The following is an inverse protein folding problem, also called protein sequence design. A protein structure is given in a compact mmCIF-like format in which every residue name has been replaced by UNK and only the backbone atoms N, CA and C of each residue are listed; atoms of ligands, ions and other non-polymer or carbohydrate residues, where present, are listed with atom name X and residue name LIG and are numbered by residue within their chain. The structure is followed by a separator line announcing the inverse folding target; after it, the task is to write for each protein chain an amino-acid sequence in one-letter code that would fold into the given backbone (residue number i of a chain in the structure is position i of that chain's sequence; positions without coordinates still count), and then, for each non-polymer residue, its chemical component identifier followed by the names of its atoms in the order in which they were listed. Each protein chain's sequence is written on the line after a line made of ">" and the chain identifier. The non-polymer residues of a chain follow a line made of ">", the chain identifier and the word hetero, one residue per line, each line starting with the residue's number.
data_IF_220824720042
#
_entry.id   IF_220824720042
#
_cell.length_a   1.000
_cell.length_b   1.000
_cell.length_c   1.000
_cell.angle_alpha   90.00
_cell.angle_beta   90.00
_cell.angle_gamma   90.00
#
_symmetry.space_group_name_H-M   'P 1'
#
loop_
_entity.id
_entity.type
_entity.pdbx_description
1 polymer ?
#
# COMPACT_ATOMS: atom_id res chain seq x y z
N UNK A 1 20.05 -29.91 22.64
CA UNK A 1 18.96 -31.17 23.40
C UNK A 1 17.71 -30.49 23.49
N UNK A 2 17.22 -29.31 23.75
CA UNK A 2 15.73 -28.99 23.52
C UNK A 2 15.28 -28.55 22.17
N UNK A 3 15.79 -28.68 20.98
CA UNK A 3 16.04 -28.83 19.15
C UNK A 3 15.13 -30.80 19.07
N UNK A 4 15.95 -31.10 19.76
CA UNK A 4 15.91 -33.01 19.25
C UNK A 4 14.60 -32.96 19.93
N UNK A 5 14.18 -32.79 21.19
CA UNK A 5 13.05 -33.01 22.16
C UNK A 5 11.56 -32.29 20.80
N UNK A 6 12.07 -31.32 20.70
CA UNK A 6 10.82 -30.79 19.77
C UNK A 6 10.83 -31.23 18.42
N UNK A 7 11.86 -32.21 17.63
CA UNK A 7 11.73 -32.82 16.46
C UNK A 7 11.35 -33.79 16.60
N UNK A 8 11.96 -34.99 17.68
CA UNK A 8 11.03 -36.53 17.80
C UNK A 8 9.15 -35.91 19.03
N UNK A 9 8.30 -34.94 19.31
CA UNK A 9 7.66 -34.59 19.48
C UNK A 9 6.39 -34.59 18.24
N UNK A 10 7.40 -33.90 17.25
CA UNK A 10 6.20 -33.62 16.36
C UNK A 10 6.58 -34.82 15.76
N UNK A 11 7.75 -35.62 14.88
CA UNK A 11 7.68 -36.64 14.62
C UNK A 11 6.55 -37.98 15.41
N UNK A 12 6.32 -37.82 16.51
CA UNK A 12 5.33 -38.87 16.99
C UNK A 12 3.69 -38.34 16.34
N UNK A 13 3.39 -37.13 16.18
CA UNK A 13 2.15 -36.73 16.10
C UNK A 13 1.81 -35.83 14.40
N UNK A 14 3.14 -36.67 13.67
CA UNK A 14 2.58 -36.28 12.09
C UNK A 14 3.36 -37.04 11.00
N UNK A 15 4.22 -37.79 11.32
CA UNK A 15 4.75 -38.70 10.78
C UNK A 15 5.92 -38.42 10.15
N UNK A 16 7.11 -39.47 9.44
CA UNK A 16 8.37 -39.46 8.99
C UNK A 16 8.39 -38.05 7.69
N UNK A 17 7.95 -38.35 7.41
CA UNK A 17 7.96 -37.40 5.84
C UNK A 17 7.60 -35.97 5.87
N UNK A 18 6.51 -35.36 7.61
CA UNK A 18 6.78 -34.01 7.80
C UNK A 18 7.41 -33.89 8.45
N UNK A 19 8.25 -34.83 9.17
CA UNK A 19 9.23 -34.23 10.09
C UNK A 19 10.37 -33.92 9.05
N UNK A 20 10.48 -34.77 8.67
CA UNK A 20 12.28 -34.38 7.33
C UNK A 20 11.95 -33.38 6.37
N UNK A 21 10.59 -32.72 6.08
CA UNK A 21 10.22 -31.50 5.10
C UNK A 21 10.32 -30.45 6.44
N UNK A 22 10.26 -30.68 8.02
CA UNK A 22 10.16 -29.81 9.33
C UNK A 22 12.22 -29.64 9.26
N UNK A 23 12.86 -30.56 8.91
CA UNK A 23 14.34 -30.71 9.21
C UNK A 23 14.75 -30.00 8.03
N UNK A 24 14.59 -30.38 7.08
CA UNK A 24 14.82 -29.40 5.34
C UNK A 24 14.86 -28.31 5.76
N UNK A 25 13.56 -27.15 6.00
CA UNK A 25 12.76 -26.28 5.80
C UNK A 25 13.37 -25.34 6.92
N UNK A 26 13.87 -25.86 8.08
CA UNK A 26 14.53 -24.90 9.42
C UNK A 26 15.45 -23.99 9.07
N UNK A 27 16.43 -24.51 8.26
CA UNK A 27 17.80 -23.96 8.34
C UNK A 27 17.41 -22.96 7.51
N UNK A 28 17.33 -22.62 5.94
CA UNK A 28 16.20 -22.30 5.37
C UNK A 28 15.50 -20.94 5.94
N UNK A 29 14.37 -21.32 6.76
CA UNK A 29 13.55 -20.40 7.30
C UNK A 29 14.22 -19.75 8.20
N UNK A 30 15.34 -20.39 9.32
CA UNK A 30 16.04 -19.32 9.77
C UNK A 30 16.85 -18.48 9.03
N UNK A 31 17.11 -18.38 8.17
CA UNK A 31 18.61 -17.62 7.25
C UNK A 31 17.52 -16.56 6.69
N UNK A 32 16.06 -17.30 5.92
CA UNK A 32 15.07 -16.07 5.44
C UNK A 32 14.72 -15.56 6.86
N UNK A 33 14.59 -15.79 8.05
CA UNK A 33 14.33 -14.92 9.00
C UNK A 33 15.32 -13.87 9.54
N UNK A 34 16.58 -14.18 9.34
CA UNK A 34 18.16 -13.52 9.77
C UNK A 34 18.53 -12.35 8.98
N UNK A 35 18.35 -12.82 8.24
CA UNK A 35 18.36 -11.51 6.62
C UNK A 35 16.43 -10.81 6.76
N UNK A 36 15.46 -11.30 7.26
CA UNK A 36 14.74 -9.65 6.90
C UNK A 36 14.99 -9.50 8.11
N UNK A 37 15.39 -9.71 9.26
CA UNK A 37 15.70 -8.66 10.38
C UNK A 37 17.05 -8.01 9.96
N UNK A 38 18.09 -8.06 9.39
CA UNK A 38 18.84 -7.84 9.08
C UNK A 38 18.48 -6.36 8.59
N UNK A 39 18.00 -6.41 6.72
CA UNK A 39 16.96 -5.81 5.90
C UNK A 39 16.06 -4.49 6.87
N UNK A 40 15.12 -5.13 7.98
CA UNK A 40 14.53 -4.68 8.51
C UNK A 40 15.33 -3.41 9.56
N UNK A 41 16.50 -3.78 9.95
CA UNK A 41 17.35 -2.96 11.07
C UNK A 41 18.17 -2.34 10.39
N UNK A 42 18.31 -2.21 8.61
CA UNK A 42 19.39 -1.74 7.73
C UNK A 42 18.21 -0.57 7.32
N UNK A 43 17.08 -0.61 6.71
CA UNK A 43 15.69 0.15 6.43
C UNK A 43 15.56 0.55 7.58
N UNK A 44 15.25 0.39 8.70
CA UNK A 44 15.02 1.81 9.75
C UNK A 44 15.83 2.58 10.58
N UNK A 45 17.32 1.83 10.21
CA UNK A 45 17.84 3.28 10.86
C UNK A 45 18.56 4.37 9.92
N UNK A 46 17.49 4.20 8.18
CA UNK A 46 17.71 5.87 8.00
C UNK A 46 16.78 6.45 8.38
N UNK A 47 17.33 8.28 8.23
CA UNK A 47 15.70 9.15 8.89
C UNK A 47 15.24 9.50 7.28
N UNK A 48 16.32 9.42 5.94
CA UNK A 48 15.16 9.87 5.02
C UNK A 48 14.49 8.63 4.32
N UNK A 49 12.99 8.73 4.03
CA UNK A 49 11.60 7.84 3.44
C UNK A 49 12.38 7.73 2.30
N UNK A 50 12.61 8.33 1.22
CA UNK A 50 13.29 7.97 0.10
C UNK A 50 14.42 7.01 0.56
N UNK A 51 15.45 7.16 1.23
CA UNK A 51 16.54 6.15 1.44
C UNK A 51 15.74 4.65 1.76
N UNK A 52 14.64 4.60 2.79
CA UNK A 52 13.38 3.45 3.44
C UNK A 52 12.89 3.00 2.30
N UNK A 53 12.20 3.40 1.84
CA UNK A 53 11.82 3.09 0.48
C UNK A 53 12.39 2.48 -0.86
N UNK A 54 13.43 2.62 -1.49
CA UNK A 54 14.28 2.25 -1.93
C UNK A 54 14.87 1.19 -1.67
N UNK A 55 15.65 1.42 0.10
CA UNK A 55 16.32 -0.17 0.01
C UNK A 55 14.38 -1.22 0.82
N UNK A 56 13.44 -1.14 0.82
CA UNK A 56 12.04 -1.88 0.76
C UNK A 56 12.41 -2.35 -0.72
N UNK A 57 11.91 -1.64 -1.48
CA UNK A 57 12.02 -1.66 -3.28
C UNK A 57 12.94 -3.07 -3.07
N UNK A 58 14.76 -2.63 -3.22
CA UNK A 58 15.71 -2.79 -3.62
C UNK A 58 15.80 -4.71 -3.03
N UNK A 59 15.48 -4.60 -1.79
CA UNK A 59 15.41 -5.80 -0.60
C UNK A 59 14.27 -6.78 -1.03
N UNK A 60 12.99 -5.99 -2.27
CA UNK A 60 11.81 -7.16 -2.46
C UNK A 60 11.46 -7.40 -1.04
N UNK A 61 11.41 -6.09 0.03
CA UNK A 61 10.56 -6.42 1.89
C UNK A 61 9.37 -6.95 2.12
N UNK A 62 8.68 -6.62 1.08
CA UNK A 62 6.99 -6.61 1.13
C UNK A 62 6.67 -8.25 0.11
N UNK A 63 7.65 -8.78 -0.76
CA UNK A 63 7.90 -10.25 -0.67
C UNK A 63 6.64 -10.86 -1.72
N UNK A 64 6.90 -10.27 -2.73
CA UNK A 64 5.56 -10.44 -3.56
C UNK A 64 6.44 -11.20 -4.78
N UNK A 65 5.67 -12.16 -5.40
CA UNK A 65 6.62 -12.45 -6.76
C UNK A 65 6.16 -11.60 -8.27
N UNK A 66 5.12 -11.01 -7.65
CA UNK A 66 4.38 -10.70 -9.14
C UNK A 66 4.87 -9.27 -8.69
N UNK A 67 4.33 -8.89 -7.69
CA UNK A 67 4.66 -7.23 -7.95
C UNK A 67 5.58 -6.64 -6.40
N UNK A 68 6.63 -5.99 -6.71
CA UNK A 68 7.41 -4.73 -5.91
C UNK A 68 6.41 -4.23 -4.96
N UNK A 69 5.55 -4.09 -4.74
CA UNK A 69 4.43 -2.86 -4.14
C UNK A 69 3.93 -4.08 -3.34
N UNK A 70 4.01 -5.65 -3.56
CA UNK A 70 3.77 -6.63 -2.17
C UNK A 70 2.35 -6.84 -2.93
N UNK A 71 1.93 -8.30 -2.24
CA UNK A 71 0.86 -9.09 -2.25
C UNK A 71 -0.25 -8.30 -2.44
N UNK A 72 -0.73 -7.23 -1.65
CA UNK A 72 -1.65 -6.55 -2.34
C UNK A 72 -1.82 -5.98 -3.43
N UNK A 73 -1.16 -5.49 -4.07
CA UNK A 73 -0.90 -5.19 -5.75
C UNK A 73 -0.86 -5.94 -6.84
N UNK A 74 -0.82 -7.59 -6.08
CA UNK A 74 -1.29 -8.65 -7.56
C UNK A 74 -2.52 -9.03 -7.77
N UNK A 75 -2.56 -9.02 -8.86
CA UNK A 75 -3.38 -9.28 -10.05
C UNK A 75 -4.69 -9.86 -9.69
N UNK A 76 -4.44 -11.27 -8.97
CA UNK A 76 -5.80 -11.72 -8.08
C UNK A 76 -6.55 -10.90 -7.11
N UNK A 77 -5.55 -10.70 -6.70
CA UNK A 77 -5.84 -10.07 -5.33
C UNK A 77 -6.61 -8.05 -5.27
N UNK A 78 -6.45 -7.98 -6.78
CA UNK A 78 -7.51 -6.60 -7.49
C UNK A 78 -8.45 -6.40 -7.84
N UNK A 79 -9.03 -7.69 -8.59
CA UNK A 79 -10.10 -8.24 -9.37
C UNK A 79 -10.68 -7.19 -9.03
N UNK A 80 -11.76 -7.12 -7.67
CA UNK A 80 -13.22 -6.41 -6.96
C UNK A 80 -12.77 -4.26 -7.25
N UNK A 81 -11.21 -4.56 -6.91
CA UNK A 81 -11.16 -2.70 -7.00
C UNK A 81 -10.88 -2.55 -8.56
N UNK A 82 -10.23 -3.35 -9.43
CA UNK A 82 -10.48 -2.80 -10.69
C UNK A 82 -12.11 -2.56 -11.43
N UNK A 83 -12.71 -3.37 -10.51
CA UNK A 83 -14.14 -3.71 -11.83
C UNK A 83 -14.63 -1.99 -10.90
N UNK A 84 -14.81 -2.11 -9.65
CA UNK A 84 -15.11 -0.77 -8.74
C UNK A 84 -15.02 0.43 -9.59
N UNK A 85 -12.93 0.50 -9.97
CA UNK A 85 -12.97 1.69 -10.39
C UNK A 85 -13.03 1.95 -11.62
N UNK A 86 -13.39 1.25 -12.49
CA UNK A 86 -14.57 1.07 -13.70
C UNK A 86 -15.44 2.06 -13.48
N UNK A 87 -16.36 1.59 -12.54
CA UNK A 87 -17.55 2.28 -12.44
C UNK A 87 -17.25 4.02 -11.82
N UNK A 88 -16.37 4.01 -10.80
CA UNK A 88 -16.22 4.61 -10.09
C UNK A 88 -15.64 6.10 -11.54
N UNK A 89 -14.54 6.05 -11.91
CA UNK A 89 -14.09 6.38 -13.43
C UNK A 89 -15.31 7.16 -14.23
N UNK A 90 -16.15 6.46 -14.48
CA UNK A 90 -17.21 6.56 -15.14
C UNK A 90 -18.52 7.48 -14.24
N UNK A 91 -19.03 7.12 -13.08
CA UNK A 91 -19.80 8.08 -12.68
C UNK A 91 -19.07 9.31 -12.41
N UNK A 92 -17.92 9.45 -11.93
CA UNK A 92 -17.26 10.71 -11.54
C UNK A 92 -16.55 11.74 -12.45
N UNK A 93 -16.78 10.92 -13.65
CA UNK A 93 -16.52 11.27 -15.21
C UNK A 93 -15.13 11.89 -15.22
N UNK A 94 -14.21 10.57 -14.49
CA UNK A 94 -12.34 10.89 -13.92
C UNK A 94 -12.09 10.89 -15.50
N UNK A 95 -11.15 12.49 -16.08
CA UNK A 95 -10.51 12.04 -17.49
C UNK A 95 -8.70 11.86 -17.29
N UNK A 96 -8.39 12.14 -15.70
CA UNK A 96 -6.90 12.02 -15.36
C UNK A 96 -6.90 11.58 -14.13
N UNK A 97 -5.85 11.05 -14.06
CA UNK A 97 -5.12 10.28 -12.62
C UNK A 97 -3.84 10.37 -12.35
N UNK A 98 -3.55 10.85 -10.90
CA UNK A 98 -2.25 11.17 -10.35
C UNK A 98 -2.28 9.86 -9.49
N UNK A 99 -1.45 8.85 -9.69
CA UNK A 99 -1.55 7.48 -8.79
C UNK A 99 -0.22 7.82 -8.22
N UNK A 100 -0.39 7.76 -6.74
CA UNK A 100 0.88 7.95 -5.93
C UNK A 100 0.77 7.68 -4.24
N UNK A 101 1.68 6.87 -4.16
CA UNK A 101 2.44 6.14 -4.76
C UNK A 101 2.35 4.90 -5.99
N UNK A 102 2.55 5.17 -7.14
CA UNK A 102 2.37 4.13 -8.43
C UNK A 102 2.70 3.06 -8.10
N UNK A 103 4.06 2.53 -7.43
CA UNK A 103 4.37 0.90 -7.54
C UNK A 103 4.87 1.06 -9.06
N UNK A 104 4.94 -0.62 -9.34
CA UNK A 104 5.08 -1.08 -10.58
C UNK A 104 4.25 -0.98 -11.29
N UNK A 105 2.83 -0.32 -11.11
CA UNK A 105 1.72 -0.17 -12.09
C UNK A 105 1.39 -1.21 -12.33
N UNK A 106 1.66 -2.25 -11.75
CA UNK A 106 1.19 -3.81 -11.89
C UNK A 106 -0.38 -3.74 -12.19
N UNK A 107 -1.36 -3.74 -11.10
CA UNK A 107 -2.64 -3.48 -10.81
C UNK A 107 -3.42 -2.82 -11.49
N UNK A 108 -3.42 -1.56 -11.75
CA UNK A 108 -4.13 -0.42 -12.68
C UNK A 108 -3.60 -0.42 -13.99
N UNK A 109 -2.72 -0.81 -14.41
CA UNK A 109 -2.45 -0.79 -16.00
C UNK A 109 -2.98 -1.34 -17.04
N UNK A 110 -4.04 -2.35 -16.29
CA UNK A 110 -5.44 -2.67 -17.48
C UNK A 110 -6.55 -1.87 -17.44
N UNK A 111 -6.43 -1.01 -16.85
CA UNK A 111 -7.56 0.36 -16.37
C UNK A 111 -7.38 1.46 -17.33
N UNK A 112 -6.26 1.92 -17.63
CA UNK A 112 -5.70 2.82 -18.22
C UNK A 112 -5.72 2.60 -19.69
N UNK A 113 -6.70 3.40 -20.55
CA UNK A 113 -6.61 3.14 -22.02
C UNK A 113 -6.41 4.83 -22.34
N UNK A 114 -6.32 5.35 -24.23
CA UNK A 114 -6.15 6.18 -24.46
C UNK A 114 -7.21 7.17 -24.02
N UNK A 115 -7.69 7.58 -23.53
CA UNK A 115 -8.77 8.18 -23.09
C UNK A 115 -8.82 8.87 -21.95
N UNK A 116 -7.52 8.44 -21.00
CA UNK A 116 -7.39 7.66 -19.51
C UNK A 116 -6.08 8.67 -19.19
N UNK A 117 -5.72 9.97 -19.07
CA UNK A 117 -4.49 10.59 -18.86
C UNK A 117 -4.34 9.75 -17.32
N UNK A 118 -3.33 9.50 -17.13
CA UNK A 118 -2.30 8.60 -16.23
C UNK A 118 -0.76 9.57 -15.64
N UNK A 119 -0.60 9.60 -14.61
CA UNK A 119 0.57 9.99 -14.04
C UNK A 119 0.63 9.46 -12.91
N UNK A 120 1.81 8.77 -12.84
CA UNK A 120 2.70 7.39 -12.05
C UNK A 120 3.49 8.42 -11.26
N UNK A 121 3.29 9.05 -9.75
CA UNK A 121 3.94 9.23 -9.01
C UNK A 121 4.62 8.09 -7.74
N UNK A 122 6.01 8.24 -7.66
CA UNK A 122 7.23 7.30 -6.45
C UNK A 122 7.93 7.96 -6.28
N UNK A 123 8.46 7.86 -4.78
CA UNK A 123 9.58 8.45 -4.30
C UNK A 123 10.82 7.49 -4.93
N UNK A 124 10.62 6.37 -5.50
CA UNK A 124 11.67 5.64 -5.72
C UNK A 124 12.09 5.50 -7.15
N UNK A 125 12.82 6.42 -7.27
CA UNK A 125 13.60 6.55 -8.49
C UNK A 125 13.78 5.13 -9.49
N UNK A 126 14.24 4.58 -8.93
CA UNK A 126 14.84 3.43 -9.90
C UNK A 126 13.28 2.82 -10.70
N UNK A 127 12.75 2.91 -9.96
CA UNK A 127 10.94 2.51 -10.35
C UNK A 127 10.39 3.21 -11.40
N UNK A 128 10.24 4.30 -10.89
CA UNK A 128 9.86 5.57 -12.17
C UNK A 128 10.45 5.39 -13.47
N UNK A 129 12.26 4.70 -13.22
CA UNK A 129 12.82 4.88 -14.76
C UNK A 129 12.30 3.26 -15.78
N UNK A 130 12.29 2.63 -14.12
CA UNK A 130 11.91 1.23 -15.02
C UNK A 130 10.03 1.26 -15.40
N UNK A 131 9.72 1.94 -15.14
CA UNK A 131 8.06 2.17 -15.25
C UNK A 131 7.90 2.97 -16.91
N UNK A 132 9.04 4.57 -16.97
CA UNK A 132 8.91 5.08 -18.01
C UNK A 132 9.22 3.89 -19.26
N UNK A 133 10.88 3.68 -18.95
CA UNK A 133 10.93 2.29 -20.05
C UNK A 133 10.17 1.72 -20.63
N UNK A 134 8.99 0.78 -19.68
CA UNK A 134 8.02 -0.23 -20.51
C UNK A 134 6.74 0.61 -20.46
N UNK A 135 6.66 1.19 -19.89
CA UNK A 135 4.86 1.92 -19.91
C UNK A 135 4.31 3.28 -20.46
N UNK A 136 5.98 4.23 -20.52
CA UNK A 136 5.46 5.48 -21.30
C UNK A 136 4.97 5.88 -22.63
N UNK A 137 4.28 6.23 -22.84
CA UNK A 137 3.45 6.65 -23.86
C UNK A 137 2.38 8.34 -23.72
N UNK A 138 1.53 8.38 -24.73
CA UNK A 138 0.96 10.16 -24.65
C UNK A 138 0.58 10.19 -23.47
N UNK A 139 -0.28 9.23 -22.99
CA UNK A 139 -1.41 9.13 -22.10
C UNK A 139 -0.89 8.90 -20.74
N UNK A 140 0.51 8.14 -20.44
CA UNK A 140 1.20 7.77 -19.58
C UNK A 140 2.54 8.02 -19.18
N UNK A 141 2.43 8.71 -18.10
CA UNK A 141 3.86 9.28 -18.07
C UNK A 141 4.36 8.99 -16.02
N UNK A 142 5.84 8.35 -15.83
CA UNK A 142 5.70 8.03 -14.27
C UNK A 142 6.91 9.39 -13.80
N UNK A 143 6.98 9.80 -12.88
CA UNK A 143 7.69 11.42 -12.36
C UNK A 143 7.97 10.95 -10.71
N UNK A 144 9.47 11.14 -10.74
CA UNK A 144 9.88 10.92 -9.09
C UNK A 144 8.56 11.81 -8.17
N UNK A 145 8.35 11.77 -7.46
CA UNK A 145 7.10 12.46 -6.63
C UNK A 145 7.38 12.04 -4.81
N UNK A 146 7.74 13.02 -3.92
CA UNK A 146 7.55 12.71 -2.43
C UNK A 146 5.76 13.23 -2.05
N UNK A 147 4.69 12.45 -1.81
CA UNK A 147 3.70 12.86 -2.29
C UNK A 147 3.49 13.93 -0.69
N UNK A 148 4.55 14.32 0.09
CA UNK A 148 4.66 15.13 1.55
C UNK A 148 4.62 16.48 1.35
N UNK A 149 5.77 16.46 0.09
CA UNK A 149 6.73 17.62 -0.04
C UNK A 149 6.44 18.17 -1.36
N UNK A 150 6.53 17.67 -2.53
CA UNK A 150 6.65 17.96 -3.69
C UNK A 150 5.21 18.98 -4.34
N UNK A 151 5.42 19.36 -5.66
CA UNK A 151 3.92 20.05 -5.84
C UNK A 151 2.98 18.89 -6.93
N UNK A 152 2.23 18.34 -6.54
CA UNK A 152 1.23 17.41 -6.99
C UNK A 152 0.42 18.17 -8.08
N UNK A 153 1.00 17.26 -9.38
CA UNK A 153 -0.18 17.45 -11.06
C UNK A 153 -1.02 17.80 -10.45
N UNK A 154 -1.76 18.37 -11.42
CA UNK A 154 -2.88 18.50 -11.31
C UNK A 154 -3.57 17.16 -12.01
N UNK A 155 -4.91 16.90 -11.32
CA UNK A 155 -6.10 15.61 -11.76
C UNK A 155 -7.03 16.16 -11.64
N UNK A 156 -8.09 14.97 -11.93
CA UNK A 156 -9.43 14.76 -11.58
C UNK A 156 -9.64 14.10 -9.96
N UNK A 157 -8.56 12.77 -10.39
CA UNK A 157 -8.46 12.42 -9.02
C UNK A 157 -6.98 11.76 -9.14
N UNK A 158 -6.90 11.64 -7.57
CA UNK A 158 -5.61 11.00 -7.02
C UNK A 158 -6.12 10.02 -6.41
N UNK A 159 -5.27 8.84 -6.70
CA UNK A 159 -4.89 7.38 -5.67
C UNK A 159 -3.75 7.08 -5.06
N UNK A 160 -4.14 7.23 -3.52
CA UNK A 160 -3.01 7.06 -2.53
C UNK A 160 -3.82 5.98 -2.01
N UNK A 161 -2.88 4.65 -2.93
CA UNK A 161 -3.26 3.25 -2.09
C UNK A 161 -2.10 2.90 -1.74
N UNK A 162 -2.31 1.61 -0.09
CA UNK A 162 -1.45 1.58 1.01
C UNK A 162 -0.26 2.33 1.13
N UNK A 163 -0.41 3.55 0.97
CA UNK A 163 1.15 4.38 1.04
C UNK A 163 0.33 4.73 2.79
N UNK A 164 -0.64 5.75 3.06
CA UNK A 164 -0.59 6.50 4.52
C UNK A 164 -0.49 5.07 5.38
N UNK A 165 -0.70 3.46 5.54
CA UNK A 165 -0.59 3.10 6.32
C UNK A 165 0.71 2.72 6.83
N UNK A 166 1.93 3.16 6.10
CA UNK A 166 2.82 3.10 6.04
C UNK A 166 4.37 4.67 6.56
N UNK A 167 3.35 5.47 7.01
CA UNK A 167 3.25 6.76 7.07
C UNK A 167 3.30 7.40 8.14
N UNK A 168 4.49 8.06 9.29
CA UNK A 168 4.34 8.82 10.39
C UNK A 168 2.59 9.30 10.49
N UNK A 169 2.20 10.17 11.61
CA UNK A 169 1.01 10.79 11.74
C UNK A 169 2.32 12.48 11.30
N UNK A 170 2.98 12.56 11.34
CA UNK A 170 3.68 13.53 11.18
C UNK A 170 3.75 13.71 9.24
N UNK A 171 4.12 12.87 8.39
CA UNK A 171 4.19 12.57 7.61
C UNK A 171 2.33 12.86 6.51
N UNK A 172 1.48 11.74 7.25
CA UNK A 172 0.21 11.93 6.75
C UNK A 172 -0.62 13.26 7.27
N UNK A 173 0.17 14.07 7.74
CA UNK A 173 -0.67 15.64 7.97
C UNK A 173 -0.11 16.22 6.82
N UNK A 174 1.41 16.30 6.83
CA UNK A 174 2.05 17.11 5.24
C UNK A 174 1.18 16.47 4.29
N UNK A 175 0.94 15.33 3.97
CA UNK A 175 0.76 14.69 2.92
C UNK A 175 -0.97 15.46 2.90
N UNK A 176 -1.85 15.99 3.71
CA UNK A 176 -3.18 16.49 3.76
C UNK A 176 -2.91 17.98 3.49
N UNK A 177 -1.99 18.37 3.90
CA UNK A 177 -1.55 20.20 3.22
C UNK A 177 -1.36 19.88 2.10
N UNK A 178 -0.51 19.06 1.77
CA UNK A 178 -0.11 18.85 0.29
C UNK A 178 -1.49 18.76 -0.81
N UNK A 179 -1.84 17.79 -0.30
CA UNK A 179 -3.58 18.04 -1.00
C UNK A 179 -4.13 18.85 -1.25
N UNK A 180 -4.39 19.08 0.33
CA UNK A 180 -5.43 21.03 -0.12
C UNK A 180 -5.11 21.73 -0.59
N UNK A 181 -3.56 21.94 -1.04
CA UNK A 181 -2.86 23.22 -1.79
C UNK A 181 -2.57 22.82 -3.25
N UNK A 182 -3.21 21.79 -3.62
CA UNK A 182 -2.96 20.86 -5.10
C UNK A 182 -4.32 21.48 -5.80
N UNK A 183 -4.41 21.19 -7.39
CA UNK A 183 -5.27 21.08 -8.26
C UNK A 183 -5.61 19.79 -8.71
N UNK A 184 -6.18 18.96 -7.21
CA UNK A 184 -6.79 17.64 -7.39
C UNK A 184 -8.58 17.54 -6.93
N UNK A 185 -9.15 17.17 -7.84
CA UNK A 185 -10.65 17.16 -7.37
C UNK A 185 -11.39 16.22 -5.59
N UNK A 186 -10.73 14.90 -6.06
CA UNK A 186 -10.88 13.78 -5.85
C UNK A 186 -9.62 13.39 -5.41
N UNK A 187 -9.54 12.32 -3.80
CA UNK A 187 -8.63 11.65 -3.01
C UNK A 187 -9.35 10.61 -2.88
N UNK A 188 -8.66 9.15 -3.38
CA UNK A 188 -8.84 8.11 -2.91
C UNK A 188 -7.84 7.01 -1.97
N UNK A 189 -8.51 7.06 -1.15
CA UNK A 189 -7.21 6.79 0.12
C UNK A 189 -7.96 5.39 0.69
N UNK A 190 -6.41 4.96 1.09
CA UNK A 190 -6.50 3.16 1.98
C UNK A 190 -7.06 3.58 3.08
N UNK A 191 -8.09 3.17 3.84
CA UNK A 191 -8.62 2.69 5.03
C UNK A 191 -9.09 1.90 5.60
N UNK A 192 -9.14 1.62 7.13
CA UNK A 192 -8.84 0.12 7.54
C UNK A 192 -10.42 0.10 9.07
N UNK A 193 -11.02 -0.58 8.36
CA UNK A 193 -12.06 -0.83 9.84
C UNK A 193 -12.03 -2.29 10.27
N UNK A 194 -12.46 -2.45 11.23
CA UNK A 194 -12.41 -3.78 12.39
C UNK A 194 -14.21 -4.17 11.59
N UNK A 195 -13.87 -5.56 11.23
CA UNK A 195 -15.41 -6.13 11.59
C UNK A 195 -16.06 -6.43 12.50
N UNK A 196 -15.77 -6.24 13.54
CA UNK A 196 -16.37 -6.32 14.84
C UNK A 196 -16.78 -4.57 14.57
N UNK A 197 -18.24 -4.65 14.35
CA UNK A 197 -18.40 -2.97 14.47
C UNK A 197 -19.28 -2.33 15.78
N UNK A 198 -18.85 -3.27 16.80
CA UNK A 198 -19.04 -2.55 18.08
C UNK A 198 -17.44 -2.14 18.51
N UNK A 199 -16.43 -2.16 18.13
CA UNK A 199 -14.90 -1.98 18.33
C UNK A 199 -13.96 -1.01 16.95
N UNK A 200 -13.48 0.04 17.39
CA UNK A 200 -13.23 1.08 16.59
C UNK A 200 -11.53 1.08 16.73
N UNK A 201 -10.78 1.03 15.63
CA UNK A 201 -9.23 1.19 15.52
C UNK A 201 -8.85 2.28 16.82
N UNK A 202 -8.34 1.43 17.17
CA UNK A 202 -7.13 2.90 17.76
C UNK A 202 -5.95 3.49 16.84
N UNK A 203 -5.99 4.01 16.16
CA UNK A 203 -4.44 4.52 15.21
C UNK A 203 -3.51 5.34 16.65
N UNK A 204 -2.11 4.38 15.96
CA UNK A 204 -0.59 4.19 16.61
C UNK A 204 -0.27 5.44 16.01
N UNK A 205 1.33 6.03 15.65
CA UNK A 205 1.68 6.23 15.56
C UNK A 205 3.19 5.12 14.92
N UNK A 206 3.91 5.21 13.58
CA UNK A 206 4.81 4.31 13.31
C UNK A 206 6.01 5.49 12.93
N UNK A 207 7.29 4.91 12.80
CA UNK A 207 8.17 5.04 12.09
C UNK A 207 8.08 5.02 10.61
N UNK A 208 8.13 5.71 9.89
CA UNK A 208 8.01 5.61 8.60
C UNK A 208 8.37 4.55 7.64
N UNK A 209 7.64 3.73 6.75
CA UNK A 209 7.69 2.47 6.80
C UNK A 209 7.68 1.05 7.25
N UNK A 210 7.02 1.49 8.09
CA UNK A 210 6.48 0.72 8.83
C UNK A 210 5.13 0.33 8.16
N UNK A 211 4.13 -0.95 9.08
CA UNK A 211 3.11 -1.15 8.72
C UNK A 211 2.05 -1.23 9.81
N UNK A 212 0.98 -0.18 9.96
CA UNK A 212 -0.50 -0.31 10.48
C UNK A 212 -1.26 -0.63 10.01
N UNK A 213 -2.49 -1.35 10.42
CA UNK A 213 -4.19 -0.64 9.86
C UNK A 213 -3.92 0.61 10.61
N UNK A 214 -4.70 1.65 9.69
CA UNK A 214 -4.90 2.94 9.87
C UNK A 214 -6.66 3.19 9.69
N UNK A 215 -7.72 3.78 10.69
CA UNK A 215 -9.20 4.16 10.32
C UNK A 215 -8.83 5.67 9.97
N UNK A 216 -8.79 5.97 8.71
CA UNK A 216 -9.08 7.65 8.62
C UNK A 216 -10.31 8.52 9.25
N UNK A 217 -11.27 7.39 9.70
CA UNK A 217 -12.77 8.23 10.02
C UNK A 217 -12.29 8.59 11.53
N UNK A 218 -11.37 8.15 12.27
CA UNK A 218 -11.38 8.36 13.79
C UNK A 218 -10.38 8.79 13.80
N UNK A 219 -10.08 9.70 15.13
CA UNK A 219 -8.88 10.17 15.73
C UNK A 219 -6.99 9.65 15.54
N UNK A 220 -6.33 10.39 14.91
CA UNK A 220 -6.24 11.89 14.82
C UNK A 220 -6.83 12.75 13.42
N UNK A 221 -7.25 11.88 12.52
CA UNK A 221 -7.83 12.61 11.34
C UNK A 221 -8.80 12.88 11.26
N UNK A 222 -9.98 12.24 11.52
CA UNK A 222 -11.53 12.06 11.78
C UNK A 222 -12.25 12.74 10.35
N UNK A 223 -11.54 12.00 8.98
CA UNK A 223 -12.46 12.42 8.14
C UNK A 223 -13.80 11.89 8.14
N UNK A 224 -14.89 12.72 7.24
CA UNK A 224 -15.86 12.23 6.98
C UNK A 224 -16.45 11.25 6.32
N UNK A 225 -17.33 10.51 6.39
CA UNK A 225 -18.40 9.91 5.60
C UNK A 225 -17.44 9.89 4.21
N UNK A 226 -17.08 9.14 3.63
CA UNK A 226 -16.57 9.38 2.08
C UNK A 226 -17.42 9.54 0.98
N UNK A 227 -17.21 9.52 0.14
CA UNK A 227 -18.67 9.28 -1.49
C UNK A 227 -18.47 8.40 -1.84
N UNK A 228 -17.74 7.63 -2.01
CA UNK A 228 -17.86 6.31 -2.58
C UNK A 228 -16.62 5.14 -1.36
N UNK A 229 -17.23 4.07 -1.36
CA UNK A 229 -15.87 3.01 -0.49
C UNK A 229 -15.92 1.47 -1.63
N UNK A 230 -14.79 1.55 -1.89
CA UNK A 230 -14.13 0.39 -2.60
C UNK A 230 -14.17 -1.05 -1.80
N UNK A 231 -14.44 -2.30 -1.28
CA UNK A 231 -13.67 -2.94 -0.75
C UNK A 231 -12.71 -3.68 -1.53
N UNK A 232 -11.32 -3.36 -0.86
CA UNK A 232 -10.10 -3.61 -0.70
C UNK A 232 -9.43 -5.26 -1.17
N UNK A 233 -8.67 -5.78 -1.19
CA UNK A 233 -8.50 -7.00 -0.51
C UNK A 233 -9.12 -7.78 -0.60
N UNK A 234 -10.22 -8.21 -0.81
CA UNK A 234 -11.21 -9.02 0.11
C UNK A 234 -10.94 -10.67 0.15
N UNK A 235 -9.85 -11.13 -0.54
CA UNK A 235 -9.64 -12.30 -0.16
C UNK A 235 -8.44 -12.35 0.94
N UNK A 236 -7.61 -11.47 1.02
CA UNK A 236 -6.77 -11.37 2.28
C UNK A 236 -7.68 -10.83 3.62
N UNK A 237 -9.06 -10.02 3.20
CA UNK A 237 -10.05 -9.61 4.68
C UNK A 237 -10.26 -11.05 4.64
N UNK A 238 -10.94 -11.83 4.51
CA UNK A 238 -11.51 -13.08 4.45
C UNK A 238 -10.97 -13.77 6.15
N UNK A 239 -9.67 -13.73 6.48
CA UNK A 239 -9.10 -14.34 7.16
C UNK A 239 -8.79 -13.27 8.79
N UNK A 240 -8.68 -12.21 7.90
CA UNK A 240 -8.31 -10.77 8.84
C UNK A 240 -9.30 -10.74 10.25
N UNK A 241 -9.15 -9.81 11.04
CA UNK A 241 -10.03 -9.14 11.54
C UNK A 241 -10.57 -8.00 11.04
N UNK A 242 -10.02 -7.59 10.34
CA UNK A 242 -10.13 -6.20 9.45
C UNK A 242 -10.76 -6.02 7.88
N UNK A 243 -11.94 -4.91 7.62
CA UNK A 243 -11.45 -4.99 6.12
C UNK A 243 -10.48 -3.84 5.52
N UNK A 244 -10.81 -3.55 4.43
CA UNK A 244 -9.70 -2.61 3.93
C UNK A 244 -10.49 -2.19 2.36
N UNK A 245 -10.61 -0.81 2.67
CA UNK A 245 -11.16 -0.18 1.66
C UNK A 245 -10.26 0.95 1.52
N UNK A 246 -10.59 1.19 0.13
CA UNK A 246 -10.71 2.23 -1.29
C UNK A 246 -11.84 3.69 -0.47
N UNK A 247 -11.44 4.72 0.20
CA UNK A 247 -12.48 5.40 0.30
C UNK A 247 -12.26 6.59 -0.96
N UNK A 248 -13.21 7.03 -1.26
CA UNK A 248 -13.09 8.37 -2.13
C UNK A 248 -13.78 9.70 -1.16
N UNK A 249 -12.59 10.77 -1.85
CA UNK A 249 -13.45 11.79 -0.78
C UNK A 249 -13.45 13.12 -1.68
N UNK A 250 -13.92 14.26 -1.50
CA UNK A 250 -13.95 15.46 -2.77
C UNK A 250 -12.87 16.65 -1.95
N UNK A 251 -12.47 16.94 -2.58
CA UNK A 251 -11.11 17.81 -2.05
C UNK A 251 -11.74 18.93 -1.23
N UNK A 252 -13.47 18.97 -1.01
CA UNK A 252 -13.94 20.24 -0.16
C UNK A 252 -14.30 19.25 0.94
N UNK A 253 -14.16 17.82 1.06
CA UNK A 253 -14.27 17.22 2.37
C UNK A 253 -13.11 17.27 2.87
N UNK A 254 -11.28 16.85 2.08
CA UNK A 254 -10.53 17.14 2.66
C UNK A 254 -9.92 18.93 3.73
N UNK A 255 -10.68 19.69 2.50
CA UNK A 255 -10.34 21.31 2.95
C UNK A 255 -11.33 21.39 4.43
N UNK A 256 -12.38 20.36 4.89
CA UNK A 256 -12.54 20.61 6.15
C UNK A 256 -11.99 20.48 7.44
N UNK A 257 -11.15 19.48 7.29
CA UNK A 257 -10.81 18.74 8.01
C UNK A 257 -9.39 19.92 8.97
N UNK A 258 -9.96 19.60 10.37
CA UNK A 258 -9.29 20.82 11.32
C UNK A 258 -7.99 20.14 11.85
N UNK A 259 -6.82 20.66 11.15
CA UNK A 259 -5.55 20.52 11.58
C UNK A 259 -5.35 20.01 13.05
#
# INVERSE_FOLDING_TARGET
>A
MFILKRYQKFYKSNGLVKSMMKIISTPLRLIKKRNYNKNKKNIFSHNSNKKKFELIYKSNFWSSKESVSGLGSEYKNTINLRNEMVKLIKDYKIESILDAPCGDFNWINSLINKNLRYVGGDIVWDLIDQNNKIYKNDNIIFIPLDITSDKLPSSDLMICRDCLIHLSFKNIKLFFENFKNSNIDYLLLTSYKLKDSSKVIKNIDITDGEFREIDLSVYPFNLPEPLFKILDKDEQTKTSGYFCYLNLYSKKQIQKMTS
#
